data_IF_964802577986
#
_entry.id   IF_964802577986
#
_cell.length_a   1.000
_cell.length_b   1.000
_cell.length_c   1.000
_cell.angle_alpha   90.00
_cell.angle_beta   90.00
_cell.angle_gamma   90.00
#
_symmetry.space_group_name_H-M   'P 1'
#
loop_
_entity.id
_entity.type
_entity.pdbx_description
1 polymer ?
#
# COMPACT_ATOMS: atom_id res chain seq x y z
N UNK A 1 -1.70 46.95 3.27
CA UNK A 1 -0.78 45.61 2.36
C UNK A 1 -1.83 44.58 3.69
N UNK A 2 -3.12 43.93 2.22
CA UNK A 2 -3.77 42.98 2.66
C UNK A 2 -2.69 41.61 2.19
N UNK A 3 -3.32 40.78 3.51
CA UNK A 3 -2.11 40.01 2.78
C UNK A 3 -3.54 38.50 2.54
N UNK A 4 -2.59 38.65 1.02
CA UNK A 4 -3.86 37.92 0.32
C UNK A 4 -2.93 36.45 0.62
N UNK A 5 -4.28 35.34 0.94
CA UNK A 5 -3.86 34.61 1.42
C UNK A 5 -2.87 33.63 0.40
N UNK A 6 -2.13 33.19 0.49
CA UNK A 6 -1.33 32.16 -0.55
C UNK A 6 -2.16 31.51 -1.37
N UNK A 7 -3.00 31.68 -2.66
CA UNK A 7 -4.11 30.97 -3.06
C UNK A 7 -3.21 29.83 -3.98
N UNK A 8 -2.83 28.91 -3.38
CA UNK A 8 -2.43 27.37 -4.25
C UNK A 8 -3.27 26.94 -4.95
N UNK A 9 -3.23 26.79 -6.05
CA UNK A 9 -4.52 26.68 -7.18
C UNK A 9 -4.02 25.23 -7.95
N UNK A 10 -5.13 24.46 -8.27
CA UNK A 10 -4.50 23.14 -8.64
C UNK A 10 -4.00 23.67 -9.80
N UNK A 11 -2.92 22.85 -10.53
CA UNK A 11 -1.41 23.08 -11.73
C UNK A 11 -0.62 24.12 -11.02
N UNK A 12 -0.49 24.28 -9.60
CA UNK A 12 0.50 25.17 -9.06
C UNK A 12 1.99 24.50 -9.33
N UNK A 13 3.10 25.05 -9.01
CA UNK A 13 4.02 24.50 -9.22
C UNK A 13 4.41 24.13 -7.88
N UNK A 14 5.12 23.69 -7.16
CA UNK A 14 5.46 23.71 -5.11
C UNK A 14 7.22 23.58 -5.78
N UNK A 15 8.05 24.40 -4.78
CA UNK A 15 9.00 24.39 -5.07
C UNK A 15 9.63 24.34 -3.49
N UNK A 16 11.27 23.91 -3.58
CA UNK A 16 11.63 23.76 -2.09
C UNK A 16 12.20 25.37 -2.22
N UNK A 17 12.56 25.31 -0.64
CA UNK A 17 13.34 27.16 -0.50
C UNK A 17 14.70 27.24 -1.15
N UNK A 18 15.25 26.50 -1.88
CA UNK A 18 16.47 26.14 -3.05
C UNK A 18 16.44 26.46 -4.42
N UNK A 19 15.03 26.40 -4.42
CA UNK A 19 13.81 26.54 -5.68
C UNK A 19 14.16 25.38 -7.14
N UNK A 20 14.05 24.34 -6.31
CA UNK A 20 14.28 22.83 -7.01
C UNK A 20 12.86 22.37 -6.62
N UNK A 21 11.94 22.06 -7.82
CA UNK A 21 10.43 22.08 -8.58
C UNK A 21 10.48 20.94 -7.80
N UNK A 22 9.52 20.42 -7.03
CA UNK A 22 8.42 19.08 -6.42
C UNK A 22 7.78 18.39 -6.95
N UNK A 23 7.04 19.54 -7.84
CA UNK A 23 5.96 18.92 -8.26
C UNK A 23 4.14 19.88 -8.70
N UNK A 24 3.51 19.41 -8.85
CA UNK A 24 2.28 20.47 -8.98
C UNK A 24 1.60 19.62 -8.70
N UNK A 25 0.12 20.23 -7.83
CA UNK A 25 -0.44 20.78 -7.08
C UNK A 25 -2.05 19.88 -8.01
N UNK A 26 -2.29 18.88 -7.70
CA UNK A 26 -3.28 17.70 -8.24
C UNK A 26 -4.88 18.29 -7.60
N UNK A 27 -4.91 18.84 -6.47
CA UNK A 27 -6.17 18.64 -5.55
C UNK A 27 -5.84 19.06 -4.29
N UNK A 28 -6.96 19.10 -3.35
CA UNK A 28 -7.39 19.19 -1.75
C UNK A 28 -7.84 18.48 -1.70
N UNK A 29 -8.08 18.75 -0.28
CA UNK A 29 -8.75 17.96 0.65
C UNK A 29 -9.05 18.67 2.28
N UNK A 30 -9.80 18.16 2.91
CA UNK A 30 -10.24 18.94 4.37
C UNK A 30 -8.72 19.53 5.22
N UNK A 31 -7.53 18.03 4.84
CA UNK A 31 -6.16 18.62 5.99
C UNK A 31 -5.19 19.26 4.45
N UNK A 32 -5.50 19.48 3.59
CA UNK A 32 -4.31 19.94 2.88
C UNK A 32 -4.52 20.07 1.28
N UNK A 33 -3.47 19.19 0.73
CA UNK A 33 -3.56 19.58 -0.90
C UNK A 33 -2.47 18.49 -1.04
N UNK A 34 -2.50 17.75 -2.91
CA UNK A 34 -1.92 16.81 -3.28
C UNK A 34 -1.36 16.68 -4.31
N UNK A 35 0.11 16.47 -4.51
CA UNK A 35 1.11 17.28 -5.61
C UNK A 35 0.99 16.03 -6.33
N UNK A 36 1.28 15.63 -7.63
CA UNK A 36 1.89 14.97 -8.21
C UNK A 36 3.39 15.45 -8.72
N UNK A 37 4.11 14.48 -7.77
CA UNK A 37 5.91 14.28 -8.34
C UNK A 37 6.47 14.19 -9.61
N UNK A 38 7.79 14.86 -9.42
CA UNK A 38 8.05 14.49 -11.09
C UNK A 38 8.89 13.31 -10.45
N UNK A 39 9.33 13.32 -11.58
CA UNK A 39 10.38 11.26 -11.74
C UNK A 39 11.72 12.13 -11.46
N UNK A 40 12.12 11.39 -9.76
CA UNK A 40 12.99 11.54 -9.01
C UNK A 40 13.05 11.86 -7.81
N UNK A 41 12.12 12.63 -7.59
CA UNK A 41 11.11 13.08 -6.45
C UNK A 41 10.55 11.65 -5.39
N UNK A 42 11.58 11.39 -4.68
CA UNK A 42 11.00 10.30 -3.96
C UNK A 42 10.40 10.60 -2.77
N UNK A 43 8.73 10.27 -3.55
CA UNK A 43 7.48 11.05 -2.90
C UNK A 43 7.62 9.71 -1.09
N UNK A 44 7.99 10.43 -0.32
CA UNK A 44 7.60 9.53 1.41
C UNK A 44 5.74 9.21 0.87
N UNK A 45 5.42 9.49 -0.19
CA UNK A 45 3.49 9.01 0.26
C UNK A 45 3.18 7.88 1.01
N UNK A 46 2.19 8.13 1.26
CA UNK A 46 1.51 6.88 2.09
C UNK A 46 1.40 5.28 1.13
N UNK A 47 2.23 5.08 0.38
CA UNK A 47 2.57 3.68 -0.26
C UNK A 47 2.93 3.50 0.71
N UNK A 48 3.32 3.41 2.20
CA UNK A 48 3.85 2.73 3.09
C UNK A 48 2.46 2.01 3.56
N UNK A 49 1.43 2.34 2.89
CA UNK A 49 0.22 1.58 3.64
C UNK A 49 -0.44 0.83 2.83
N UNK A 50 -0.05 0.74 1.52
CA UNK A 50 -0.30 -0.02 0.12
C UNK A 50 0.75 -0.71 -0.70
N UNK A 51 1.50 -1.65 -0.45
CA UNK A 51 2.98 -1.86 -1.09
C UNK A 51 2.70 -1.98 -2.58
N UNK A 52 3.71 -0.88 -2.91
CA UNK A 52 3.83 -1.05 -4.44
C UNK A 52 4.04 -2.07 -4.83
N UNK A 53 3.11 -2.14 -6.39
CA UNK A 53 3.37 -3.47 -6.91
C UNK A 53 4.85 -3.88 -7.32
N UNK A 54 5.58 -4.03 -6.96
CA UNK A 54 7.48 -4.19 -6.69
C UNK A 54 7.67 -5.09 -5.71
N UNK A 55 6.54 -5.17 -4.52
CA UNK A 55 7.25 -5.60 -3.60
C UNK A 55 5.76 -6.44 -2.56
N UNK A 56 5.56 -7.53 -3.53
CA UNK A 56 4.26 -8.02 -3.55
C UNK A 56 4.13 -9.22 -4.17
N UNK A 57 5.21 -10.23 -3.74
CA UNK A 57 5.00 -11.99 -3.84
C UNK A 57 4.00 -12.04 -2.10
N UNK A 58 2.93 -11.76 -2.86
CA UNK A 58 2.09 -12.98 -1.77
C UNK A 58 2.83 -13.94 -1.61
N UNK A 59 3.02 -14.55 -1.07
CA UNK A 59 2.97 -16.13 -0.76
C UNK A 59 2.03 -16.98 -0.69
N UNK A 60 1.54 -17.49 -1.27
CA UNK A 60 0.03 -17.94 -1.05
C UNK A 60 0.76 -19.05 -0.15
N UNK A 61 -0.17 -19.24 1.14
CA UNK A 61 -0.28 -19.90 2.21
C UNK A 61 -1.69 -20.54 2.43
N UNK A 62 -1.70 -21.64 3.46
CA UNK A 62 -3.12 -21.95 3.72
C UNK A 62 -3.14 -21.92 5.19
N UNK A 63 -4.16 -21.72 5.85
CA UNK A 63 -4.48 -21.81 7.25
C UNK A 63 -5.35 -22.64 8.01
N UNK A 64 -5.13 -23.34 8.80
CA UNK A 64 -5.87 -24.53 9.15
C UNK A 64 -7.07 -23.58 9.98
N UNK A 65 -8.45 -23.79 10.06
CA UNK A 65 -9.53 -23.14 10.59
C UNK A 65 -9.93 -23.45 11.96
N UNK A 66 -9.40 -24.84 12.45
CA UNK A 66 -9.32 -25.24 13.81
C UNK A 66 -8.82 -24.94 14.93
N UNK A 67 -7.32 -24.57 14.19
CA UNK A 67 -5.72 -24.23 15.13
C UNK A 67 -4.97 -23.16 14.40
N UNK A 68 -4.96 -22.62 13.78
CA UNK A 68 -5.00 -21.51 12.77
C UNK A 68 -3.34 -22.07 12.23
N UNK A 69 -2.79 -23.09 12.35
CA UNK A 69 -1.70 -23.70 11.65
C UNK A 69 -1.45 -23.07 9.93
N UNK A 70 -0.10 -22.59 9.43
CA UNK A 70 -0.08 -22.13 8.20
C UNK A 70 1.06 -23.19 7.60
N UNK A 71 0.96 -22.72 6.88
CA UNK A 71 2.44 -23.46 5.43
C UNK A 71 1.96 -22.74 4.13
N UNK A 72 3.35 -23.58 3.24
CA UNK A 72 3.20 -22.96 1.86
C UNK A 72 2.17 -23.97 1.34
N UNK A 73 1.70 -23.11 0.22
CA UNK A 73 0.91 -24.11 -1.18
C UNK A 73 1.60 -24.40 -1.96
N UNK A 74 3.09 -23.78 -2.30
CA UNK A 74 3.39 -24.93 -3.07
C UNK A 74 3.14 -25.91 -3.62
N UNK A 75 3.37 -26.54 -2.89
CA UNK A 75 3.16 -28.23 -2.77
C UNK A 75 1.53 -28.94 -3.01
N UNK A 76 0.79 -27.63 -2.50
CA UNK A 76 -0.50 -27.95 -2.42
C UNK A 76 -0.97 -28.55 -1.16
N UNK A 77 -2.17 -28.03 -0.54
CA UNK A 77 -2.87 -28.12 0.45
C UNK A 77 -2.70 -29.55 1.01
N UNK A 78 -2.38 -30.28 2.34
CA UNK A 78 -2.18 -31.56 2.83
C UNK A 78 -3.73 -31.82 2.94
N UNK A 79 -3.82 -33.17 3.32
CA UNK A 79 -5.12 -33.96 3.06
C UNK A 79 -6.01 -33.42 4.94
N UNK A 80 -4.66 -33.54 5.39
CA UNK A 80 -5.04 -33.35 7.23
C UNK A 80 -3.64 -32.48 7.38
N UNK A 81 -4.33 -31.88 8.79
CA UNK A 81 -3.61 -31.10 9.57
C UNK A 81 -2.65 -31.40 10.09
N UNK A 82 -1.18 -31.18 10.02
CA UNK A 82 -0.57 -31.85 11.04
C UNK A 82 -0.41 -31.89 12.85
N UNK A 83 -0.82 -30.91 13.29
CA UNK A 83 -0.93 -30.68 14.40
C UNK A 83 -2.50 -31.28 15.09
N UNK A 84 -3.77 -31.16 14.46
CA UNK A 84 -4.76 -31.44 15.01
C UNK A 84 -5.65 -32.26 13.98
N UNK A 85 -5.08 -32.94 13.01
CA UNK A 85 -5.87 -33.97 12.12
C UNK A 85 -6.83 -33.63 11.12
N UNK A 86 -7.51 -32.12 11.11
CA UNK A 86 -8.24 -31.64 10.53
C UNK A 86 -8.01 -32.06 9.31
N UNK A 87 -9.55 -32.56 8.68
CA UNK A 87 -9.81 -32.94 7.21
C UNK A 87 -9.62 -31.57 6.45
N UNK A 88 -8.82 -31.74 5.28
CA UNK A 88 -9.00 -30.37 4.04
C UNK A 88 -10.01 -29.74 3.73
N UNK A 89 -11.25 -29.76 4.27
CA UNK A 89 -12.53 -28.99 4.04
C UNK A 89 -12.35 -28.20 5.35
N UNK A 90 -11.54 -27.89 6.53
CA UNK A 90 -11.17 -27.03 7.42
C UNK A 90 -10.21 -26.38 7.05
N UNK A 91 -9.45 -26.03 5.67
CA UNK A 91 -8.57 -25.25 5.58
C UNK A 91 -9.29 -24.04 4.57
N UNK A 92 -8.57 -22.69 5.30
CA UNK A 92 -9.14 -21.29 4.34
C UNK A 92 -7.88 -20.84 3.69
N UNK A 93 -8.16 -20.66 2.37
CA UNK A 93 -6.64 -20.06 1.48
C UNK A 93 -7.86 -18.49 1.31
N UNK A 94 -6.73 -17.66 0.94
CA UNK A 94 -7.94 -16.63 0.80
C UNK A 94 -6.99 -16.00 -0.71
N UNK A 95 -7.28 -16.25 -1.41
CA UNK A 95 -6.95 -15.21 -2.73
C UNK A 95 -7.51 -13.33 -2.65
N UNK A 96 -6.66 -13.05 -1.89
CA UNK A 96 -7.39 -11.27 -2.21
C UNK A 96 -5.76 -10.52 -2.78
#
# INVERSE_FOLDING_TARGET
>A
MSQESPAVAVGATVDTEDGDALGTVRGFDTDGFFLTTREGIASLSVEHERAGHALGEAELLWRCGDRGEMGDLDNGVPDACPPCDAPKEHYYWTEE
#
